data_IF_771990593473
#
_entry.id   IF_771990593473
#
_cell.length_a   1.000
_cell.length_b   1.000
_cell.length_c   1.000
_cell.angle_alpha   90.00
_cell.angle_beta   90.00
_cell.angle_gamma   90.00
#
_symmetry.space_group_name_H-M   'P 1'
#
loop_
_entity.id
_entity.type
_entity.pdbx_description
1 polymer ?
#
# COMPACT_ATOMS: atom_id res chain seq x y z
N UNK A 1 -41.33 17.01 7.59
CA UNK A 1 -39.51 16.85 7.22
C UNK A 1 -39.56 17.29 8.26
N UNK A 2 -39.01 16.73 9.16
CA UNK A 2 -38.02 16.99 10.39
C UNK A 2 -36.63 16.77 10.02
N UNK A 3 -35.89 18.19 10.61
CA UNK A 3 -34.77 18.51 10.52
C UNK A 3 -34.13 17.80 11.76
N UNK A 4 -34.12 16.63 11.89
CA UNK A 4 -33.56 15.63 12.62
C UNK A 4 -31.73 16.21 12.44
N UNK A 5 -31.39 16.60 13.48
CA UNK A 5 -29.97 17.17 13.70
C UNK A 5 -28.91 16.08 13.45
N UNK A 6 -28.51 15.77 11.96
CA UNK A 6 -27.98 14.73 11.31
C UNK A 6 -26.26 14.73 12.46
N UNK A 7 -26.41 13.84 13.06
CA UNK A 7 -25.05 13.73 13.58
C UNK A 7 -23.69 13.73 13.04
N UNK A 8 -22.32 14.38 13.37
CA UNK A 8 -21.47 14.35 12.49
C UNK A 8 -21.36 12.29 12.14
N UNK A 9 -21.02 12.01 13.47
CA UNK A 9 -20.94 10.51 12.93
C UNK A 9 -21.66 9.71 11.95
N UNK A 10 -22.80 9.82 11.82
CA UNK A 10 -23.55 9.33 10.89
C UNK A 10 -23.74 10.08 9.74
N UNK A 11 -22.97 11.41 9.59
CA UNK A 11 -22.96 11.61 8.22
C UNK A 11 -20.98 11.06 7.37
N UNK A 12 -20.89 10.77 8.40
CA UNK A 12 -19.12 10.21 8.47
C UNK A 12 -19.40 9.00 8.08
N UNK A 13 -20.40 7.65 8.44
CA UNK A 13 -20.83 6.40 8.39
C UNK A 13 -21.62 6.62 6.76
N UNK A 14 -22.09 7.35 6.94
CA UNK A 14 -23.09 7.89 5.04
C UNK A 14 -22.00 7.91 4.05
N UNK A 15 -21.41 8.83 4.56
CA UNK A 15 -20.28 9.03 3.19
C UNK A 15 -19.18 8.10 3.41
N UNK A 16 -19.37 7.19 4.66
CA UNK A 16 -17.87 6.08 4.37
C UNK A 16 -18.35 5.58 3.49
N UNK A 17 -19.72 4.86 3.41
CA UNK A 17 -20.55 3.20 3.06
C UNK A 17 -20.80 3.89 1.67
N UNK A 18 -20.83 5.04 1.24
CA UNK A 18 -21.04 5.80 -0.49
C UNK A 18 -19.82 5.24 -0.71
N UNK A 19 -18.50 5.70 0.04
CA UNK A 19 -17.33 5.93 -1.03
C UNK A 19 -16.92 4.26 -1.45
N UNK A 20 -17.56 3.35 0.09
CA UNK A 20 -17.13 2.09 -0.81
C UNK A 20 -17.91 1.34 -2.03
N UNK A 21 -19.14 2.27 -1.86
CA UNK A 21 -19.87 2.07 -2.95
C UNK A 21 -19.97 2.14 -4.59
N UNK A 22 -19.08 3.28 -4.38
CA UNK A 22 -18.88 4.14 -5.37
C UNK A 22 -17.28 3.82 -5.98
N UNK A 23 -16.14 3.39 -5.03
CA UNK A 23 -15.25 3.21 -5.61
C UNK A 23 -15.19 1.78 -5.46
N UNK A 24 -16.02 0.88 -6.04
CA UNK A 24 -16.07 -0.29 -6.78
C UNK A 24 -14.85 -0.61 -7.78
N UNK A 25 -14.52 0.64 -8.62
CA UNK A 25 -13.41 0.33 -9.34
C UNK A 25 -11.99 0.22 -8.38
N UNK A 26 -12.23 0.47 -7.53
CA UNK A 26 -10.56 0.42 -6.78
C UNK A 26 -10.94 -1.18 -6.39
N UNK A 27 -11.68 -1.52 -5.85
CA UNK A 27 -11.98 -2.58 -5.37
C UNK A 27 -11.45 -4.10 -6.79
N UNK A 28 -11.97 -3.64 -7.89
CA UNK A 28 -11.50 -3.83 -9.33
C UNK A 28 -9.98 -4.04 -9.52
N UNK A 29 -9.62 -3.20 -9.40
CA UNK A 29 -8.12 -2.61 -9.81
C UNK A 29 -7.25 -3.57 -8.54
N UNK A 30 -7.45 -3.84 -7.57
CA UNK A 30 -7.35 -4.21 -6.24
C UNK A 30 -7.09 -6.29 -6.80
N UNK A 31 -7.97 -6.41 -7.67
CA UNK A 31 -8.43 -7.70 -7.94
C UNK A 31 -6.76 -8.18 -9.08
N UNK A 32 -6.96 -7.19 -10.10
CA UNK A 32 -6.07 -7.31 -11.58
C UNK A 32 -4.62 -6.62 -11.07
N UNK A 33 -4.43 -5.93 -9.86
CA UNK A 33 -2.93 -5.73 -9.45
C UNK A 33 -2.42 -7.00 -9.06
N UNK A 34 -3.01 -8.16 -7.88
CA UNK A 34 -2.92 -8.96 -7.27
C UNK A 34 -2.60 -9.88 -8.15
N UNK A 35 -3.73 -10.52 -9.18
CA UNK A 35 -3.00 -11.11 -10.27
C UNK A 35 -1.56 -11.11 -10.90
N UNK A 36 -1.78 -9.84 -11.38
CA UNK A 36 -0.09 -9.02 -12.04
C UNK A 36 0.63 -9.87 -11.06
N UNK A 37 0.63 -9.60 -9.74
CA UNK A 37 1.78 -9.78 -8.90
C UNK A 37 2.07 -11.35 -8.66
N UNK A 38 1.08 -12.25 -8.51
CA UNK A 38 1.50 -13.56 -8.64
C UNK A 38 1.99 -14.16 -9.45
N UNK A 39 1.50 -13.58 -10.65
CA UNK A 39 1.87 -14.04 -12.01
C UNK A 39 3.66 -13.88 -12.08
N UNK A 40 3.99 -12.23 -11.85
CA UNK A 40 5.50 -12.31 -12.10
C UNK A 40 6.05 -12.62 -10.25
N UNK A 41 5.56 -13.29 -9.42
CA UNK A 41 6.33 -13.71 -8.28
C UNK A 41 6.11 -15.19 -8.52
N UNK A 42 5.59 -16.39 -9.70
CA UNK A 42 5.65 -16.95 -9.93
C UNK A 42 6.71 -17.38 -11.00
N UNK A 43 6.98 -16.30 -11.59
CA UNK A 43 7.80 -16.43 -13.27
C UNK A 43 9.28 -15.56 -12.57
N UNK A 44 9.40 -15.11 -11.32
CA UNK A 44 10.64 -14.78 -11.21
C UNK A 44 11.30 -15.56 -10.06
N UNK A 45 11.78 -16.63 -10.63
CA UNK A 45 12.65 -17.71 -9.29
C UNK A 45 13.99 -17.16 -9.85
N UNK A 46 14.60 -17.05 -8.61
CA UNK A 46 15.86 -16.69 -8.90
C UNK A 46 16.46 -17.98 -7.66
N UNK A 47 17.39 -18.39 -9.23
CA UNK A 47 18.59 -19.76 -8.46
C UNK A 47 19.41 -19.18 -7.94
N UNK A 48 19.94 -19.77 -6.68
CA UNK A 48 21.06 -18.79 -5.40
C UNK A 48 22.17 -19.87 -5.67
N UNK A 49 22.47 -20.92 -6.33
CA UNK A 49 23.63 -21.52 -6.47
C UNK A 49 23.17 -23.61 -7.23
N UNK A 50 23.82 -23.75 -7.78
CA UNK A 50 24.69 -25.01 -8.61
C UNK A 50 25.94 -24.99 -7.76
N UNK A 51 25.67 -26.08 -6.89
CA UNK A 51 26.88 -27.11 -6.75
C UNK A 51 26.66 -28.16 -7.41
N UNK A 52 27.37 -28.28 -7.92
CA UNK A 52 27.74 -29.78 -8.90
C UNK A 52 29.34 -30.44 -8.89
N UNK A 53 29.44 -31.59 -7.84
CA UNK A 53 31.02 -32.00 -8.20
C UNK A 53 30.67 -32.90 -9.29
N UNK A 54 30.46 -33.22 -10.19
CA UNK A 54 31.18 -34.70 -11.27
C UNK A 54 29.44 -35.48 -11.44
N UNK A 55 29.08 -35.68 -10.29
CA UNK A 55 27.95 -36.99 -9.87
C UNK A 55 26.49 -36.41 -9.54
N UNK A 56 27.02 -35.25 -9.21
CA UNK A 56 25.13 -34.29 -8.05
C UNK A 56 25.58 -33.25 -8.59
N UNK A 57 24.18 -32.95 -9.22
CA UNK A 57 23.77 -31.38 -9.64
C UNK A 57 22.49 -31.35 -8.34
N UNK A 58 22.81 -30.42 -8.15
CA UNK A 58 21.53 -29.44 -6.69
C UNK A 58 21.65 -28.07 -7.21
N UNK A 59 20.51 -28.00 -8.05
CA UNK A 59 19.86 -26.45 -7.86
C UNK A 59 18.94 -26.27 -7.05
N UNK A 60 19.42 -24.67 -6.25
CA UNK A 60 18.33 -24.34 -4.94
C UNK A 60 17.58 -23.22 -6.17
N UNK A 61 16.29 -22.95 -5.92
CA UNK A 61 15.28 -22.18 -6.19
C UNK A 61 14.67 -21.61 -5.02
N UNK A 62 14.96 -20.35 -4.76
CA UNK A 62 13.95 -19.06 -4.12
C UNK A 62 13.05 -18.73 -4.86
N UNK A 63 11.46 -18.77 -3.84
CA UNK A 63 10.37 -18.21 -4.05
C UNK A 63 10.20 -17.35 -3.12
N UNK A 64 10.37 -15.86 -3.31
CA UNK A 64 10.01 -14.47 -2.93
C UNK A 64 8.73 -14.26 -3.16
N UNK A 65 8.28 -13.74 -1.68
CA UNK A 65 7.01 -12.98 -1.96
C UNK A 65 6.91 -11.33 -2.00
N UNK A 66 8.36 -11.10 -2.31
CA UNK A 66 8.40 -9.15 -2.38
C UNK A 66 7.79 -9.07 -3.56
N UNK A 67 7.77 -8.95 -4.75
CA UNK A 67 7.15 -8.73 -5.82
C UNK A 67 5.58 -8.41 -5.66
N UNK A 68 5.02 -9.09 -4.84
CA UNK A 68 3.77 -9.17 -4.59
C UNK A 68 3.57 -7.99 -3.31
N UNK A 69 4.29 -7.75 -2.42
CA UNK A 69 4.52 -6.89 -1.42
C UNK A 69 4.61 -5.59 -2.33
N UNK A 70 5.37 -4.94 -3.04
CA UNK A 70 5.69 -4.31 -4.11
C UNK A 70 4.82 -3.77 -5.00
N UNK A 71 3.73 -4.46 -5.23
CA UNK A 71 2.89 -4.47 -6.25
C UNK A 71 1.51 -3.99 -5.16
N UNK A 72 1.34 -4.37 -3.74
CA UNK A 72 0.08 -3.83 -3.67
C UNK A 72 0.68 -2.17 -2.32
N UNK A 73 2.03 -2.28 -2.37
CA UNK A 73 2.03 -0.70 -1.80
C UNK A 73 2.01 0.12 -3.33
N UNK A 74 2.65 0.08 -4.46
CA UNK A 74 1.98 0.73 -5.87
C UNK A 74 0.52 1.25 -6.24
N UNK A 75 -0.16 -0.17 -5.37
CA UNK A 75 -1.43 0.26 -5.67
C UNK A 75 -2.31 0.92 -4.77
N UNK A 76 -1.73 0.65 -3.14
CA UNK A 76 -2.47 1.48 -2.03
C UNK A 76 -1.52 3.15 -2.36
N UNK A 77 -0.38 3.45 -3.09
CA UNK A 77 0.07 4.76 -3.09
C UNK A 77 -1.05 5.24 -4.20
N UNK A 78 -0.98 4.68 -5.41
CA UNK A 78 -1.66 5.24 -6.44
C UNK A 78 -3.81 5.52 -5.94
N UNK A 79 -4.18 4.18 -5.60
CA UNK A 79 -5.73 4.68 -4.60
C UNK A 79 -5.80 5.67 -4.10
N UNK A 80 -4.44 5.73 -2.94
CA UNK A 80 -4.85 7.03 -2.20
C UNK A 80 -4.33 8.61 -3.51
N UNK A 81 -3.66 8.92 -4.19
CA UNK A 81 -3.92 9.53 -5.03
C UNK A 81 -5.09 9.36 -6.03
N UNK A 82 -5.65 8.72 -6.27
CA UNK A 82 -6.95 9.01 -6.92
C UNK A 82 -8.39 9.21 -6.00
N UNK A 83 -8.23 8.56 -5.01
CA UNK A 83 -9.09 9.42 -4.04
C UNK A 83 -9.23 11.04 -3.78
N UNK A 84 -7.64 11.67 -3.66
CA UNK A 84 -7.53 12.54 -3.74
C UNK A 84 -8.15 13.78 -5.51
N UNK A 85 -8.65 13.31 -5.98
CA UNK A 85 -8.99 13.35 -7.46
C UNK A 85 -10.01 14.24 -7.48
N UNK A 86 -9.89 15.39 -7.63
CA UNK A 86 -11.54 16.25 -8.41
C UNK A 86 -12.78 15.81 -8.62
N UNK A 87 -12.62 14.22 -9.72
CA UNK A 87 -13.85 13.79 -10.36
C UNK A 87 -14.39 13.18 -9.46
N UNK A 88 -13.96 12.70 -7.51
CA UNK A 88 -14.32 11.75 -6.87
C UNK A 88 -14.36 13.00 -6.00
N UNK A 89 -13.82 14.11 -5.46
CA UNK A 89 -15.03 15.08 -4.88
C UNK A 89 -15.92 15.27 -5.33
N UNK A 90 -16.40 15.29 -6.16
CA UNK A 90 -18.03 16.27 -7.08
C UNK A 90 -18.61 14.97 -6.78
N UNK A 91 -18.52 14.13 -6.49
CA UNK A 91 -19.68 12.92 -5.76
C UNK A 91 -20.17 13.48 -5.03
N UNK A 92 -18.79 14.04 -3.61
CA UNK A 92 -19.00 14.28 -2.20
C UNK A 92 -20.24 15.36 -1.94
N UNK A 93 -20.22 16.27 -3.02
CA UNK A 93 -21.37 17.50 -3.53
C UNK A 93 -22.67 17.31 -3.03
N UNK A 94 -23.09 16.27 -3.59
CA UNK A 94 -24.31 15.74 -3.56
C UNK A 94 -25.03 15.64 -2.07
N UNK A 95 -23.81 15.41 -0.83
CA UNK A 95 -24.49 15.30 0.18
C UNK A 95 -24.26 16.68 1.27
N UNK A 96 -24.86 17.24 1.81
CA UNK A 96 -24.65 18.47 2.78
C UNK A 96 -23.10 17.76 3.79
N UNK A 97 -22.35 18.46 3.47
CA UNK A 97 -20.85 17.57 4.18
C UNK A 97 -20.07 18.82 4.76
N UNK A 98 -19.91 18.32 6.03
CA UNK A 98 -18.79 19.38 6.41
C UNK A 98 -17.42 18.92 6.54
N UNK A 99 -16.29 19.67 5.86
CA UNK A 99 -15.19 19.77 5.54
C UNK A 99 -14.56 18.62 6.33
N UNK A 100 -14.58 18.66 7.29
CA UNK A 100 -13.78 17.70 8.41
C UNK A 100 -14.27 15.81 8.28
N UNK A 101 -15.58 16.04 7.93
CA UNK A 101 -16.37 14.79 7.75
C UNK A 101 -16.04 14.31 6.61
N UNK A 102 -15.79 14.65 5.38
CA UNK A 102 -15.26 14.12 3.92
C UNK A 102 -13.69 14.02 4.19
N UNK A 103 -12.98 14.83 4.75
CA UNK A 103 -11.37 14.53 5.24
C UNK A 103 -11.22 13.00 6.33
N UNK A 104 -12.23 12.91 7.25
CA UNK A 104 -12.42 11.51 8.14
C UNK A 104 -12.67 10.56 7.46
N UNK A 105 -13.81 10.84 6.29
CA UNK A 105 -14.03 9.40 5.48
C UNK A 105 -13.50 9.26 4.82
N UNK A 106 -12.50 9.96 3.87
CA UNK A 106 -11.16 9.65 3.38
C UNK A 106 -10.25 8.92 4.04
N UNK A 107 -9.96 9.10 5.49
CA UNK A 107 -8.77 8.72 5.43
C UNK A 107 -9.44 7.26 6.27
N UNK A 108 -10.47 6.52 6.33
CA UNK A 108 -11.09 6.06 7.01
C UNK A 108 -11.31 5.10 5.70
N UNK A 109 -11.57 4.95 4.69
CA UNK A 109 -11.86 4.68 3.08
C UNK A 109 -10.31 4.05 3.18
N UNK A 110 -9.03 4.58 3.24
CA UNK A 110 -7.69 4.64 3.16
C UNK A 110 -7.29 3.17 3.90
N UNK A 111 -7.44 3.68 5.31
CA UNK A 111 -7.75 2.41 6.01
C UNK A 111 -8.01 1.47 5.88
N UNK A 112 -9.21 0.97 5.63
CA UNK A 112 -9.74 -0.22 5.02
C UNK A 112 -9.12 -0.97 4.31
N UNK A 113 -9.01 0.25 2.74
CA UNK A 113 -8.12 -0.20 1.26
C UNK A 113 -6.70 -0.81 2.08
N UNK A 114 -6.21 -0.29 2.82
CA UNK A 114 -4.87 -0.49 3.50
C UNK A 114 -5.16 -2.27 4.18
N UNK A 115 -6.03 -2.47 4.81
CA UNK A 115 -6.28 -3.69 5.26
C UNK A 115 -6.90 -4.74 4.51
N UNK A 116 -7.36 -4.67 3.55
CA UNK A 116 -7.43 -5.07 2.39
C UNK A 116 -6.51 -5.70 1.47
N UNK A 117 -5.85 -4.39 1.52
CA UNK A 117 -4.01 -5.03 0.64
C UNK A 117 -3.38 -6.04 1.24
N UNK A 118 -3.38 -5.94 2.90
CA UNK A 118 -2.85 -6.80 3.77
C UNK A 118 -2.92 -8.02 3.87
N UNK A 119 -4.61 -8.34 3.87
CA UNK A 119 -4.88 -9.47 4.10
C UNK A 119 -4.79 -10.26 2.26
N UNK A 120 -4.77 -9.20 1.38
CA UNK A 120 -4.80 -10.13 -0.07
C UNK A 120 -3.31 -10.45 -0.33
N UNK A 121 -2.26 -9.84 0.22
CA UNK A 121 -0.95 -9.91 0.19
C UNK A 121 -0.58 -11.14 0.62
N UNK A 122 -1.50 -11.54 1.94
CA UNK A 122 -0.74 -12.43 3.02
C UNK A 122 -1.62 -14.15 2.69
N UNK A 123 -2.89 -13.39 2.10
CA UNK A 123 -4.12 -14.93 1.21
C UNK A 123 -3.20 -15.37 -0.40
N UNK A 124 -2.64 -14.47 -0.80
CA UNK A 124 -1.79 -14.45 -2.36
C UNK A 124 -0.23 -15.09 -1.52
N UNK A 125 0.20 -15.01 -0.95
CA UNK A 125 1.39 -15.60 -0.36
C UNK A 125 1.25 -17.23 -0.11
N UNK A 126 -0.05 -17.21 0.18
CA UNK A 126 -0.78 -18.86 0.68
C UNK A 126 -0.65 -19.40 -0.84
N UNK A 127 -1.59 -18.69 -1.26
CA UNK A 127 -1.73 -18.96 -3.19
C UNK A 127 -0.60 -19.57 -3.48
N UNK A 128 0.43 -18.74 -3.61
CA UNK A 128 2.02 -19.00 -4.58
C UNK A 128 2.45 -19.98 -3.93
N UNK A 129 2.47 -20.72 -3.11
CA UNK A 129 2.68 -21.47 -2.26
C UNK A 129 2.28 -23.06 -2.97
N UNK A 130 0.96 -22.86 -2.82
CA UNK A 130 0.47 -24.30 -3.33
C UNK A 130 0.56 -24.26 -4.93
N UNK A 131 0.71 -22.65 -5.59
CA UNK A 131 0.86 -23.49 -7.15
C UNK A 131 2.13 -23.72 -7.22
N UNK A 132 3.06 -22.99 -6.39
CA UNK A 132 4.64 -23.67 -6.74
C UNK A 132 4.68 -25.27 -6.12
N UNK A 133 3.70 -25.94 -5.73
CA UNK A 133 3.75 -27.08 -4.98
C UNK A 133 3.30 -28.29 -6.06
N UNK A 134 1.86 -27.40 -6.61
CA UNK A 134 1.65 -28.33 -7.64
C UNK A 134 2.14 -28.37 -8.97
N UNK A 135 2.70 -27.30 -9.49
CA UNK A 135 3.99 -26.97 -10.83
C UNK A 135 4.93 -27.65 -10.17
N UNK A 136 5.71 -27.44 -9.36
CA UNK A 136 7.01 -27.88 -9.23
C UNK A 136 6.79 -29.51 -8.59
N UNK A 137 7.18 -30.75 -9.29
CA UNK A 137 6.90 -32.01 -8.99
C UNK A 137 8.56 -32.29 -8.15
N UNK A 138 8.93 -31.10 -7.39
CA UNK A 138 10.64 -31.48 -6.65
C UNK A 138 10.15 -31.36 -5.34
N UNK A 139 10.41 -31.95 -4.22
CA UNK A 139 10.74 -31.82 -2.96
C UNK A 139 10.61 -30.08 -2.78
N UNK A 140 9.71 -29.55 -2.31
CA UNK A 140 10.05 -27.95 -1.62
C UNK A 140 10.33 -28.58 -0.20
N UNK A 141 11.77 -27.97 0.10
CA UNK A 141 12.61 -27.91 1.54
C UNK A 141 11.52 -26.99 2.00
N UNK A 142 10.51 -26.88 2.84
CA UNK A 142 10.24 -25.79 3.19
C UNK A 142 11.03 -25.45 4.31
N UNK A 143 11.48 -24.27 3.84
CA UNK A 143 12.36 -22.75 4.91
C UNK A 143 11.56 -23.07 5.75
N UNK A 144 11.93 -23.66 7.30
CA UNK A 144 11.70 -23.59 8.52
C UNK A 144 10.79 -22.57 8.67
N UNK A 145 9.53 -22.74 8.56
CA UNK A 145 7.79 -21.91 8.82
C UNK A 145 7.04 -21.59 7.50
N UNK A 146 6.87 -22.58 6.62
CA UNK A 146 6.17 -22.20 5.71
C UNK A 146 4.56 -21.84 6.08
N UNK A 147 4.41 -22.66 6.93
CA UNK A 147 3.24 -21.89 7.60
C UNK A 147 3.63 -21.32 9.03
N UNK A 148 3.94 -20.26 8.74
CA UNK A 148 4.51 -19.34 9.86
C UNK A 148 3.73 -19.43 11.21
N UNK A 149 4.47 -19.49 12.36
CA UNK A 149 4.12 -19.82 13.29
C UNK A 149 2.82 -18.48 13.69
N UNK A 150 1.51 -18.59 14.48
CA UNK A 150 0.78 -17.33 14.10
C UNK A 150 1.57 -16.01 14.97
N UNK A 151 2.64 -16.04 15.68
CA UNK A 151 3.06 -15.03 16.11
C UNK A 151 3.82 -14.12 14.76
N UNK A 152 4.52 -15.39 13.89
CA UNK A 152 5.53 -14.82 12.57
C UNK A 152 4.55 -14.02 11.35
N UNK A 153 3.00 -14.45 11.46
CA UNK A 153 2.15 -14.02 10.71
C UNK A 153 1.83 -13.03 10.73
N UNK A 154 1.50 -12.66 12.83
CA UNK A 154 1.23 -11.65 12.82
C UNK A 154 2.34 -10.29 12.94
N UNK A 155 3.44 -10.55 12.71
CA UNK A 155 4.52 -9.67 13.11
C UNK A 155 4.52 -9.26 11.33
N UNK A 156 4.47 -10.37 10.21
CA UNK A 156 4.71 -9.66 9.00
C UNK A 156 3.71 -9.20 8.41
N UNK A 157 2.68 -9.34 8.82
CA UNK A 157 1.04 -8.67 8.58
C UNK A 157 1.22 -7.10 9.16
N UNK A 158 1.46 -6.80 10.41
CA UNK A 158 1.78 -5.82 11.22
C UNK A 158 2.95 -5.02 9.92
N UNK A 159 3.82 -5.33 9.56
CA UNK A 159 5.00 -4.78 8.68
C UNK A 159 4.72 -4.29 7.71
N UNK A 160 4.10 -5.35 6.93
CA UNK A 160 3.07 -4.93 5.77
C UNK A 160 2.25 -3.83 5.84
N UNK A 161 1.16 -4.15 6.80
CA UNK A 161 0.54 -2.87 7.36
C UNK A 161 1.09 -1.35 7.15
N UNK A 162 2.38 -1.20 8.43
CA UNK A 162 2.80 -0.52 8.67
C UNK A 162 3.39 0.32 7.08
N UNK A 163 4.16 -0.23 6.31
CA UNK A 163 4.21 0.27 5.06
C UNK A 163 3.41 0.49 3.71
N UNK A 164 2.07 -0.42 3.92
CA UNK A 164 1.26 0.01 3.52
C UNK A 164 0.99 1.53 4.14
N UNK A 165 0.37 1.73 5.36
CA UNK A 165 -0.15 2.85 5.61
C UNK A 165 1.02 3.58 4.99
N UNK A 166 2.12 3.83 5.52
CA UNK A 166 2.98 4.61 4.68
C UNK A 166 2.93 5.37 3.53
N UNK A 167 3.15 4.32 2.66
CA UNK A 167 2.76 4.30 1.30
C UNK A 167 1.69 5.28 1.28
N UNK A 168 0.55 4.78 1.97
CA UNK A 168 -0.99 5.37 1.50
C UNK A 168 -0.62 7.18 2.19
N UNK A 169 -0.51 7.02 2.88
CA UNK A 169 -0.35 8.85 3.55
C UNK A 169 0.81 9.72 2.72
N UNK A 170 1.91 8.70 2.19
CA UNK A 170 2.75 9.46 0.97
C UNK A 170 1.85 9.92 -0.26
N UNK A 171 0.99 8.86 -0.64
CA UNK A 171 0.43 9.23 -1.66
C UNK A 171 -0.61 9.96 -1.61
N UNK A 172 -1.98 10.33 -0.57
CA UNK A 172 -2.56 11.18 -0.24
C UNK A 172 -2.12 12.42 0.04
N UNK A 173 -1.00 12.79 0.50
CA UNK A 173 -0.05 14.12 0.48
C UNK A 173 0.24 14.20 -1.00
N UNK A 174 0.64 13.27 -1.50
CA UNK A 174 1.20 13.63 -3.06
C UNK A 174 0.17 14.27 -3.91
N UNK A 175 -1.21 13.57 -3.35
CA UNK A 175 -2.11 13.40 -4.10
C UNK A 175 -2.99 15.25 -3.53
N UNK A 176 -2.82 15.34 -2.25
CA UNK A 176 -3.28 16.98 -2.09
C UNK A 176 -2.46 17.70 -2.88
N UNK A 177 -1.18 17.95 -3.27
CA UNK A 177 0.06 18.58 -3.86
C UNK A 177 -0.28 18.73 -5.06
N UNK A 178 -0.69 17.23 -5.71
CA UNK A 178 -1.33 17.31 -7.49
C UNK A 178 -2.82 18.06 -7.61
N UNK A 179 -3.21 18.60 -6.50
CA UNK A 179 -4.27 19.48 -5.98
C UNK A 179 -3.72 20.73 -6.77
N UNK A 180 -2.93 21.36 -6.16
CA UNK A 180 -2.20 22.61 -5.78
C UNK A 180 -1.61 22.95 -7.61
N UNK A 181 -1.26 22.36 -7.79
CA UNK A 181 -0.62 22.38 -9.56
C UNK A 181 -0.83 21.28 -10.12
N UNK A 182 -1.35 21.13 -11.65
CA UNK A 182 -1.16 19.88 -12.16
C UNK A 182 0.23 19.69 -12.76
N UNK A 183 1.05 21.16 -13.04
CA UNK A 183 2.53 20.42 -13.10
C UNK A 183 3.36 18.87 -12.20
N UNK A 184 2.56 18.90 -10.70
CA UNK A 184 3.09 17.77 -10.09
C UNK A 184 3.03 16.44 -10.18
N UNK A 185 2.08 16.12 -11.08
CA UNK A 185 1.62 14.50 -12.16
C UNK A 185 3.17 14.19 -12.63
N UNK A 186 3.31 14.89 -13.79
CA UNK A 186 4.76 14.15 -14.22
C UNK A 186 5.71 14.75 -13.83
N UNK A 187 5.98 15.12 -12.51
CA UNK A 187 6.87 15.90 -11.38
C UNK A 187 7.10 14.26 -10.64
N UNK A 188 5.34 14.21 -10.34
CA UNK A 188 5.80 12.55 -9.33
C UNK A 188 6.41 11.22 -9.90
N UNK A 189 5.36 11.13 -10.86
CA UNK A 189 5.97 9.86 -12.20
C UNK A 189 7.47 9.90 -12.27
N UNK A 190 7.80 11.23 -13.12
CA UNK A 190 9.71 11.67 -13.17
C UNK A 190 10.53 11.20 -11.84
N UNK A 191 9.62 11.66 -10.53
CA UNK A 191 10.71 11.68 -8.98
C UNK A 191 10.51 9.78 -9.02
N UNK A 192 9.74 9.13 -9.29
CA UNK A 192 9.87 7.75 -8.75
C UNK A 192 10.30 6.78 -9.70
N UNK A 193 10.46 7.08 -11.26
CA UNK A 193 11.41 6.52 -12.56
C UNK A 193 12.72 6.77 -12.13
N UNK A 194 12.47 8.48 -12.35
CA UNK A 194 14.58 8.90 -12.20
C UNK A 194 14.96 8.85 -10.81
N UNK A 195 14.52 9.11 -9.96
CA UNK A 195 14.89 9.01 -8.48
C UNK A 195 15.40 7.66 -8.26
N UNK A 196 14.68 6.58 -8.68
CA UNK A 196 15.68 5.02 -8.09
C UNK A 196 16.78 4.71 -9.21
N UNK A 197 17.31 6.07 -10.30
CA UNK A 197 18.14 5.90 -10.93
C UNK A 197 19.35 6.76 -10.89
N UNK A 198 19.14 7.87 -10.87
CA UNK A 198 20.22 8.88 -10.52
C UNK A 198 20.54 9.00 -8.88
N UNK A 199 19.60 8.44 -7.90
CA UNK A 199 19.82 8.79 -6.91
C UNK A 199 20.64 7.25 -5.94
N UNK A 200 20.82 6.53 -6.78
CA UNK A 200 21.21 4.97 -6.20
C UNK A 200 22.52 5.26 -5.26
N UNK A 201 23.79 6.71 -5.68
CA UNK A 201 24.36 6.69 -5.32
C UNK A 201 24.53 7.52 -4.35
N UNK A 202 23.53 8.66 -4.07
CA UNK A 202 23.21 9.78 -2.88
C UNK A 202 23.32 9.05 -1.70
N UNK A 203 24.39 9.36 -1.19
CA UNK A 203 24.53 9.53 0.68
C UNK A 203 22.92 9.34 1.82
N UNK A 204 22.05 10.39 1.07
CA UNK A 204 21.09 11.08 1.19
C UNK A 204 20.05 9.88 1.47
N UNK A 205 20.01 8.82 0.07
CA UNK A 205 19.16 7.50 0.31
C UNK A 205 19.85 6.71 1.00
N UNK A 206 20.94 6.29 1.18
CA UNK A 206 21.40 5.47 2.34
C UNK A 206 21.14 5.46 3.08
N UNK A 207 21.43 6.88 4.10
CA UNK A 207 20.49 7.35 5.41
C UNK A 207 18.74 6.74 5.52
N UNK A 208 18.72 7.55 4.44
CA UNK A 208 16.87 7.26 4.46
C UNK A 208 16.15 6.05 4.43
N UNK A 209 17.51 4.98 3.56
CA UNK A 209 17.11 3.49 3.60
C UNK A 209 17.44 2.63 4.94
N UNK A 210 18.50 2.90 5.12
CA UNK A 210 19.11 2.60 6.59
C UNK A 210 18.30 3.13 7.89
N UNK A 211 17.74 3.90 8.00
CA UNK A 211 16.87 4.44 9.20
C UNK A 211 15.53 3.78 9.06
N UNK A 212 14.59 2.87 7.98
CA UNK A 212 13.69 2.69 7.70
C UNK A 212 13.83 0.99 8.03
N UNK A 213 15.25 0.67 6.62
CA UNK A 213 15.57 -0.98 6.67
C UNK A 213 16.31 -1.46 7.34
N UNK A 214 16.91 -0.76 8.20
CA UNK A 214 17.92 -1.24 8.97
C UNK A 214 17.58 -1.73 10.62
N UNK A 215 16.46 -1.23 10.54
CA UNK A 215 15.72 -1.48 12.38
C UNK A 215 15.48 -3.05 12.55
N UNK A 216 16.57 -3.26 13.57
CA UNK A 216 15.87 -4.83 14.40
C UNK A 216 14.80 -4.57 15.25
N UNK A 217 14.38 -3.61 15.60
CA UNK A 217 13.29 -2.96 16.66
C UNK A 217 12.01 -2.92 16.31
N UNK A 218 10.89 -4.29 16.06
CA UNK A 218 9.70 -3.91 15.61
C UNK A 218 8.71 -2.63 16.23
N UNK A 219 9.40 -2.60 17.67
CA UNK A 219 8.07 -1.11 18.56
C UNK A 219 8.80 0.06 17.85
N UNK A 220 10.34 0.06 17.41
CA UNK A 220 10.87 1.46 17.37
C UNK A 220 10.73 1.65 15.64
N UNK A 221 10.42 0.35 14.86
CA UNK A 221 9.89 0.83 13.19
C UNK A 221 8.45 1.43 13.42
N UNK A 222 7.29 0.78 14.23
CA UNK A 222 6.26 1.20 14.29
C UNK A 222 5.96 2.24 14.92
N UNK A 223 6.87 2.24 15.72
CA UNK A 223 6.68 4.70 16.32
C UNK A 223 6.92 5.24 15.17
N UNK A 224 8.31 5.01 14.77
CA UNK A 224 8.52 6.06 13.35
C UNK A 224 7.52 5.87 11.94
N UNK A 225 6.60 4.91 11.57
CA UNK A 225 6.05 4.98 10.63
C UNK A 225 4.74 5.23 10.97
N UNK A 226 3.71 5.35 12.23
CA UNK A 226 3.01 5.71 12.98
C UNK A 226 3.13 7.16 12.90
N UNK A 227 4.00 7.54 13.28
CA UNK A 227 4.66 9.11 13.81
C UNK A 227 4.17 10.08 12.22
N UNK A 228 5.33 9.18 11.16
CA UNK A 228 5.34 9.73 10.30
C UNK A 228 4.68 9.68 9.13
N UNK A 229 3.78 8.56 9.39
CA UNK A 229 2.20 8.70 8.29
C UNK A 229 1.58 9.75 8.78
N UNK A 230 1.22 10.03 10.39
CA UNK A 230 0.11 10.86 11.01
C UNK A 230 0.81 12.08 10.36
N UNK A 231 1.70 12.86 10.36
CA UNK A 231 2.42 13.73 9.49
C UNK A 231 2.25 14.23 8.10
N UNK A 232 2.32 13.28 7.16
CA UNK A 232 2.05 13.47 6.46
C UNK A 232 0.35 13.82 6.13
N UNK A 233 -0.44 12.45 6.89
CA UNK A 233 -1.86 13.35 6.61
C UNK A 233 -2.42 14.30 7.05
N UNK A 234 -1.62 14.74 8.46
CA UNK A 234 -2.33 16.05 8.79
C UNK A 234 -1.68 17.69 7.85
N UNK A 235 -0.34 17.53 7.02
CA UNK A 235 -0.22 17.98 6.48
C UNK A 235 -1.03 17.79 4.90
N UNK A 236 -1.37 16.88 4.36
CA UNK A 236 -2.91 16.75 3.48
C UNK A 236 -3.94 17.34 3.80
N UNK A 237 -4.24 17.22 5.17
CA UNK A 237 -5.60 17.60 5.54
C UNK A 237 -5.59 19.43 5.44
N UNK A 238 -4.33 19.65 5.69
CA UNK A 238 -4.10 21.06 6.33
C UNK A 238 -4.13 22.11 4.80
N UNK A 239 -3.57 21.34 3.43
CA UNK A 239 -3.31 21.69 2.20
C UNK A 239 -4.99 21.55 1.78
N UNK A 240 -5.78 20.55 2.01
CA UNK A 240 -7.47 20.73 1.30
C UNK A 240 -7.89 21.11 2.23
N UNK A 241 -7.67 21.89 3.53
CA UNK A 241 -8.60 22.70 4.30
C UNK A 241 -8.32 23.97 3.79
N UNK A 242 -7.37 24.90 2.84
CA UNK A 242 -7.09 26.08 2.43
C UNK A 242 -7.27 25.98 1.42
N UNK A 243 -7.64 25.26 0.27
CA UNK A 243 -8.45 25.44 -0.92
C UNK A 243 -9.50 25.48 -0.98
N UNK A 244 -10.56 24.70 -0.46
CA UNK A 244 -12.01 25.20 -0.36
C UNK A 244 -12.36 26.79 -0.18
N UNK A 245 -12.06 27.80 -0.06
CA UNK A 245 -11.82 28.96 0.84
C UNK A 245 -12.50 29.62 -0.52
N UNK A 246 -11.55 29.26 -0.99
CA UNK A 246 -11.81 30.08 -2.93
C UNK A 246 -11.81 29.18 -4.26
N UNK A 247 -13.11 29.02 -4.18
CA UNK A 247 -13.46 28.24 -5.66
C UNK A 247 -14.98 29.02 -5.43
#
# INVERSE_FOLDING_TARGET
>A
MSLSNVSLGETIKNQYLYKITSYSDAVKSLMIVQLIAIMFTVSMVTSIGSMGDGLMHITINEYTIDATIVFMILWVFITSILVTTKSYQYEDFSFVTNRLSSQLANLLFLLTAVTAGVVSTIMSSYLIYYIVLIISDKQLLGGVNILASGSEMSFTAIVIFLYMLLASSAGYAAGALTQISRLFIPLLSAVLVMGSIFFANSTFLRTFYSFYFSESSLLLFSAKCLVTSSILFAAAVFIMQSREVRS
#
